data_IF_050093990454
#
_entry.id   IF_050093990454
#
_cell.length_a   1.000
_cell.length_b   1.000
_cell.length_c   1.000
_cell.angle_alpha   90.00
_cell.angle_beta   90.00
_cell.angle_gamma   90.00
#
_symmetry.space_group_name_H-M   'P 1'
#
loop_
_entity.id
_entity.type
_entity.pdbx_description
1 polymer ?
#
# COMPACT_ATOMS: atom_id res chain seq x y z
N UNK A 1 5.80 23.35 9.29
CA UNK A 1 5.92 21.71 8.33
C UNK A 1 5.05 22.51 6.97
N UNK A 2 5.19 23.24 5.78
CA UNK A 2 4.13 23.05 4.70
C UNK A 2 3.96 22.10 4.09
N UNK A 3 4.43 21.33 3.52
CA UNK A 3 4.04 20.33 2.34
C UNK A 3 2.73 19.41 2.93
N UNK A 4 2.48 18.89 3.72
CA UNK A 4 0.89 18.53 4.21
C UNK A 4 0.13 19.19 4.11
N UNK A 5 -0.12 20.66 3.95
CA UNK A 5 -0.88 21.66 3.58
C UNK A 5 -1.48 22.29 2.61
N UNK A 6 0.12 22.80 1.67
CA UNK A 6 -0.23 23.29 0.55
C UNK A 6 -0.57 22.74 -0.33
N UNK A 7 -0.91 23.24 -1.49
CA UNK A 7 -1.60 22.41 -2.63
C UNK A 7 -2.41 21.16 -1.79
N UNK A 8 -3.35 21.29 -1.23
CA UNK A 8 -4.27 20.70 -0.67
C UNK A 8 -4.05 19.80 0.36
N UNK A 9 -4.43 20.03 1.29
CA UNK A 9 -4.25 19.15 2.54
C UNK A 9 -4.09 17.52 2.39
N UNK A 10 -3.20 16.51 3.34
CA UNK A 10 -3.25 15.20 3.11
C UNK A 10 -5.05 14.58 2.86
N UNK A 11 -5.81 14.94 4.06
CA UNK A 11 -6.93 15.24 3.76
C UNK A 11 -7.60 15.31 2.45
N UNK A 12 -7.76 16.12 1.63
CA UNK A 12 -7.60 16.60 0.45
C UNK A 12 -7.59 15.67 -0.78
N UNK A 13 -6.39 15.42 -0.45
CA UNK A 13 -5.66 14.47 -1.24
C UNK A 13 -6.14 13.12 -1.27
N UNK A 14 -5.99 12.35 0.02
CA UNK A 14 -6.98 11.34 0.37
C UNK A 14 -8.24 10.73 -0.10
N UNK A 15 -9.49 12.23 -0.20
CA UNK A 15 -10.88 12.08 -0.17
C UNK A 15 -10.59 12.13 -2.18
N UNK A 16 -9.85 12.97 -2.75
CA UNK A 16 -9.56 12.54 -4.33
C UNK A 16 -9.26 10.97 -4.27
N UNK A 17 -8.52 10.78 -3.94
CA UNK A 17 -7.99 9.09 -4.14
C UNK A 17 -9.50 8.23 -4.23
N UNK A 18 -9.72 8.30 -2.80
CA UNK A 18 -11.09 7.66 -2.74
C UNK A 18 -12.41 7.97 -3.74
N UNK A 19 -12.66 8.89 -4.08
CA UNK A 19 -13.60 9.94 -5.24
C UNK A 19 -13.42 9.55 -6.11
N UNK A 20 -12.66 10.65 -6.87
CA UNK A 20 -12.04 10.38 -7.91
C UNK A 20 -11.61 9.87 -8.53
N UNK A 21 -10.74 9.02 -7.77
CA UNK A 21 -10.08 8.26 -8.64
C UNK A 21 -9.76 6.45 -8.67
N UNK A 22 -10.78 6.27 -7.22
CA UNK A 22 -11.09 4.77 -7.29
C UNK A 22 -12.97 5.24 -7.56
N UNK A 23 -13.88 5.76 -6.77
CA UNK A 23 -14.79 5.83 -7.08
C UNK A 23 -15.25 5.73 -8.80
N UNK A 24 -14.89 7.02 -9.17
CA UNK A 24 -15.30 6.95 -10.61
C UNK A 24 -15.54 6.35 -11.30
N UNK A 25 -13.94 5.28 -11.72
CA UNK A 25 -13.90 4.38 -12.41
C UNK A 25 -14.22 2.93 -11.85
N UNK A 26 -14.26 2.54 -10.53
CA UNK A 26 -15.08 1.87 -10.32
C UNK A 26 -13.63 0.92 -9.13
N UNK A 27 -12.76 1.68 -9.09
CA UNK A 27 -11.42 0.70 -8.77
C UNK A 27 -10.40 0.03 -9.76
N UNK A 28 -11.45 0.35 -11.37
CA UNK A 28 -10.22 -0.89 -12.40
C UNK A 28 -8.96 -0.40 -12.52
N UNK A 29 -8.60 1.18 -12.26
CA UNK A 29 -7.01 1.74 -12.31
C UNK A 29 -6.11 1.11 -10.97
N UNK A 30 -6.86 1.15 -9.75
CA UNK A 30 -6.60 0.66 -8.70
C UNK A 30 -5.89 -0.65 -8.77
N UNK A 31 -7.17 -1.92 -9.28
CA UNK A 31 -6.64 -3.17 -9.57
C UNK A 31 -5.87 -3.49 -10.50
N UNK A 32 -5.61 -2.68 -11.83
CA UNK A 32 -4.47 -2.83 -12.51
C UNK A 32 -3.15 -2.60 -12.31
N UNK A 33 -3.04 -1.77 -10.96
CA UNK A 33 -1.82 -1.53 -10.23
C UNK A 33 -1.42 -2.95 -9.28
N UNK A 34 -2.36 -3.49 -8.54
CA UNK A 34 -2.48 -4.44 -8.08
C UNK A 34 -1.96 -5.84 -8.70
N UNK A 35 -2.71 -6.02 -9.93
CA UNK A 35 -2.18 -6.93 -11.09
C UNK A 35 -0.58 -6.96 -11.43
N UNK A 36 -0.25 -5.71 -11.34
CA UNK A 36 1.57 -5.45 -12.00
C UNK A 36 2.43 -5.44 -10.58
N UNK A 37 1.98 -5.15 -9.29
CA UNK A 37 2.32 -6.05 -8.42
C UNK A 37 2.69 -7.49 -8.56
N UNK A 38 1.52 -7.90 -8.85
CA UNK A 38 1.13 -9.24 -8.78
C UNK A 38 2.39 -10.23 -9.50
N UNK A 39 2.75 -9.36 -10.75
CA UNK A 39 3.80 -9.72 -12.14
C UNK A 39 5.06 -9.72 -10.86
N UNK A 40 5.03 -8.96 -10.52
CA UNK A 40 6.10 -8.77 -9.46
C UNK A 40 6.73 -10.04 -8.33
N UNK A 41 5.82 -10.49 -7.79
CA UNK A 41 5.39 -11.56 -6.95
C UNK A 41 5.62 -12.82 -7.72
N UNK A 42 5.67 -13.07 -8.96
CA UNK A 42 5.48 -14.20 -9.06
C UNK A 42 7.20 -13.99 -9.66
N UNK A 43 7.95 -13.15 -10.06
CA UNK A 43 8.88 -13.38 -10.32
C UNK A 43 10.06 -13.20 -8.70
N UNK A 44 9.44 -12.95 -7.73
CA UNK A 44 10.20 -12.97 -6.19
C UNK A 44 9.95 -14.65 -5.96
N UNK A 45 8.99 -15.12 -6.12
CA UNK A 45 8.32 -16.87 -5.95
C UNK A 45 9.48 -17.65 -6.78
N UNK A 46 10.20 -16.74 -7.66
CA UNK A 46 11.16 -17.44 -8.39
C UNK A 46 12.97 -17.76 -7.39
N UNK A 47 13.50 -16.82 -6.71
CA UNK A 47 14.14 -16.51 -5.93
C UNK A 47 14.19 -17.31 -4.64
N UNK A 48 15.36 -18.39 -4.45
CA UNK A 48 15.12 -18.76 -3.08
C UNK A 48 15.96 -18.29 -1.99
N UNK A 49 16.59 -17.00 -2.06
CA UNK A 49 16.91 -16.29 -1.40
C UNK A 49 15.67 -15.73 -0.32
N UNK A 50 16.43 -15.94 0.87
CA UNK A 50 15.49 -15.92 2.25
C UNK A 50 14.79 -13.96 2.46
N UNK A 51 15.64 -13.04 1.57
CA UNK A 51 14.99 -11.70 1.80
C UNK A 51 13.87 -11.77 0.49
N UNK A 52 14.16 -12.28 -0.54
CA UNK A 52 12.82 -12.33 -1.46
C UNK A 52 11.89 -13.38 -1.21
N UNK A 53 12.08 -14.05 -0.81
CA UNK A 53 10.33 -14.87 0.60
C UNK A 53 10.02 -13.55 1.71
N UNK A 54 11.30 -12.90 2.08
CA UNK A 54 10.21 -11.99 3.16
C UNK A 54 9.54 -11.02 2.76
N UNK A 55 10.32 -10.26 1.70
CA UNK A 55 9.35 -9.76 0.60
C UNK A 55 8.30 -10.11 -0.39
N UNK A 56 8.09 -11.41 -0.79
CA UNK A 56 6.99 -11.57 -1.42
C UNK A 56 5.90 -11.77 0.02
N UNK A 57 6.15 -12.75 0.82
CA UNK A 57 4.94 -12.55 1.89
C UNK A 57 4.58 -11.47 2.79
N UNK A 58 5.08 -10.58 2.32
CA UNK A 58 4.83 -9.17 3.12
C UNK A 58 3.81 -8.00 1.53
N UNK A 59 4.62 -8.48 0.45
CA UNK A 59 4.30 -7.37 -0.62
C UNK A 59 2.49 -8.17 -1.21
N UNK A 60 2.48 -9.20 -0.76
CA UNK A 60 1.65 -10.14 -1.33
C UNK A 60 0.27 -9.79 -0.16
N UNK A 61 0.33 -9.85 1.22
CA UNK A 61 -0.28 -9.74 2.29
C UNK A 61 -0.54 -8.01 2.10
N UNK A 62 0.23 -7.08 1.31
CA UNK A 62 -0.60 -5.95 1.57
C UNK A 62 -0.96 -5.64 0.33
N UNK A 63 -0.50 -5.85 -0.91
CA UNK A 63 -1.57 -5.82 -2.40
C UNK A 63 -2.96 -6.72 -1.87
N UNK A 64 -3.06 -7.66 -1.09
CA UNK A 64 -4.52 -8.13 -1.35
C UNK A 64 -5.56 -7.32 -0.32
N UNK A 65 -4.75 -6.72 0.92
CA UNK A 65 -5.20 -5.46 1.78
C UNK A 65 -5.59 -4.28 0.93
N UNK A 66 -4.87 -4.05 -0.30
CA UNK A 66 -4.98 -2.88 -0.76
C UNK A 66 -6.43 -3.58 -1.45
N UNK A 67 -6.67 -4.58 -2.09
CA UNK A 67 -7.64 -4.61 -3.08
C UNK A 67 -8.54 -5.00 -2.39
N UNK A 68 -8.99 -5.31 -1.20
CA UNK A 68 -10.13 -5.32 -0.02
C UNK A 68 -10.79 -3.93 0.23
N UNK A 69 -10.07 -3.21 0.28
CA UNK A 69 -10.27 -1.56 0.55
C UNK A 69 -10.70 -0.72 -0.85
N UNK A 70 -9.59 -1.04 -1.97
CA UNK A 70 -10.14 -0.43 -3.31
C UNK A 70 -11.75 -1.29 -3.05
N UNK A 71 -11.65 -2.21 -2.83
CA UNK A 71 -13.73 -3.02 -3.46
C UNK A 71 -14.33 -2.27 -2.28
N UNK A 72 -14.11 -1.70 -1.10
CA UNK A 72 -14.81 -1.36 -0.09
C UNK A 72 -15.30 -0.15 -0.16
N UNK A 73 -13.89 1.13 -1.38
CA UNK A 73 -14.52 2.01 -1.49
C UNK A 73 -14.84 2.19 -3.06
N UNK A 74 -14.88 1.37 -4.02
CA UNK A 74 -15.77 1.53 -4.83
C UNK A 74 -17.23 0.89 -4.47
N UNK A 75 -17.59 0.32 -3.65
CA UNK A 75 -18.82 -0.12 -3.43
C UNK A 75 -19.24 0.92 -2.16
N UNK A 76 -19.04 1.48 -1.18
CA UNK A 76 -18.76 2.10 -0.33
C UNK A 76 -19.06 3.83 -0.56
N UNK A 77 -18.73 4.12 -1.47
CA UNK A 77 -18.12 5.67 -1.52
C UNK A 77 -19.01 6.39 -1.98
N UNK A 78 -20.42 5.79 -2.33
CA UNK A 78 -21.98 6.41 -2.95
C UNK A 78 -23.13 6.05 -2.15
N UNK A 79 -23.00 5.04 -1.13
CA UNK A 79 -24.11 3.96 -0.40
C UNK A 79 -24.15 4.44 1.15
N UNK A 80 -22.39 4.75 1.24
CA UNK A 80 -22.07 4.95 2.86
C UNK A 80 -21.01 6.12 3.03
N UNK A 81 -21.17 7.21 1.95
CA UNK A 81 -19.87 8.32 1.99
C UNK A 81 -19.11 8.50 3.67
N UNK A 82 -19.60 8.47 4.76
CA UNK A 82 -19.12 8.95 6.18
C UNK A 82 -18.26 7.60 5.97
N UNK A 83 -18.42 5.96 6.21
CA UNK A 83 -17.65 5.51 6.72
C UNK A 83 -16.28 5.29 5.17
N UNK A 84 -16.74 5.60 3.82
CA UNK A 84 -15.30 5.55 3.11
C UNK A 84 -14.33 6.68 3.32
N UNK A 85 -14.86 7.64 3.98
CA UNK A 85 -14.38 9.15 4.05
C UNK A 85 -14.02 8.88 5.27
N UNK A 86 -14.35 7.99 5.89
CA UNK A 86 -13.60 8.04 7.59
C UNK A 86 -12.30 6.93 7.12
N UNK A 87 -11.99 6.23 6.07
CA UNK A 87 -10.84 5.25 6.19
C UNK A 87 -10.21 6.26 5.25
N UNK A 88 -10.14 7.47 4.69
CA UNK A 88 -9.72 7.84 3.51
C UNK A 88 -8.04 8.47 3.27
N UNK A 89 -7.75 8.75 4.76
CA UNK A 89 -6.35 9.28 5.11
C UNK A 89 -5.51 7.60 5.33
N UNK A 90 -5.92 6.80 5.91
CA UNK A 90 -5.69 5.14 6.05
C UNK A 90 -5.21 4.87 4.64
N UNK A 91 -6.40 4.77 3.84
CA UNK A 91 -6.41 4.23 2.55
C UNK A 91 -5.07 4.60 1.57
N UNK A 92 -5.19 5.95 1.64
CA UNK A 92 -4.15 6.87 1.48
C UNK A 92 -2.47 6.31 1.59
N UNK A 93 -2.60 6.22 2.65
CA UNK A 93 -1.13 5.47 3.32
C UNK A 93 -0.88 4.19 2.62
N UNK A 94 -1.79 3.36 3.38
CA UNK A 94 -1.84 1.96 2.78
C UNK A 94 -1.41 1.80 1.37
N UNK A 95 -1.92 2.45 0.18
CA UNK A 95 -1.84 2.54 -1.24
C UNK A 95 -0.19 3.56 -1.80
N UNK A 96 0.51 4.21 -0.45
CA UNK A 96 1.79 4.86 -0.90
C UNK A 96 2.53 3.91 -0.58
N UNK A 97 2.45 3.03 1.12
CA UNK A 97 3.33 2.32 1.03
C UNK A 97 3.39 0.88 0.26
N UNK A 98 2.35 0.57 -0.03
CA UNK A 98 2.23 -0.79 -0.82
C UNK A 98 3.23 -0.40 -2.37
N UNK A 99 2.76 0.88 -2.84
CA UNK A 99 3.88 1.02 -4.08
C UNK A 99 5.53 1.36 -4.18
N UNK A 100 5.58 2.17 -2.94
CA UNK A 100 6.89 2.15 -2.63
C UNK A 100 7.86 0.77 -2.17
N UNK A 101 6.85 0.30 -1.25
CA UNK A 101 7.69 -1.72 -0.97
C UNK A 101 7.49 -2.29 -2.46
N UNK A 102 6.49 -2.16 -3.25
CA UNK A 102 6.48 -2.53 -4.85
C UNK A 102 7.90 -2.39 -5.68
N UNK A 103 7.84 -0.83 -5.44
CA UNK A 103 9.46 -0.53 -6.16
C UNK A 103 10.70 -1.20 -5.36
N UNK A 104 10.66 -1.29 -4.03
CA UNK A 104 11.67 -1.84 -3.21
C UNK A 104 11.89 -3.44 -4.24
N UNK A 105 10.29 -4.04 -4.36
CA UNK A 105 10.68 -5.15 -4.47
C UNK A 105 11.67 -5.90 -5.87
N UNK A 106 11.17 -4.54 -6.64
CA UNK A 106 11.70 -4.48 -8.45
C UNK A 106 13.10 -4.21 -7.80
N UNK A 107 13.45 -3.18 -7.73
CA UNK A 107 14.86 -2.79 -6.70
C UNK A 107 15.98 -4.41 -6.48
N UNK A 108 14.91 -4.88 -5.34
CA UNK A 108 15.63 -6.48 -4.39
C UNK A 108 16.41 -7.49 -6.09
N UNK A 109 15.53 -7.64 -6.80
CA UNK A 109 15.03 -8.52 -8.00
C UNK A 109 16.27 -8.37 -9.04
N UNK A 110 16.39 -7.15 -9.13
CA UNK A 110 17.87 -6.33 -10.05
C UNK A 110 19.13 -6.55 -9.12
N UNK A 111 19.01 -6.00 -7.38
CA UNK A 111 20.76 -6.07 -6.55
C UNK A 111 20.82 -7.52 -6.57
N UNK A 112 19.85 -8.56 -6.86
CA UNK A 112 20.30 -9.86 -6.54
C UNK A 112 21.01 -10.21 -8.03
N UNK A 113 20.48 -10.05 -8.66
CA UNK A 113 20.92 -10.34 -10.52
C UNK A 113 22.48 -9.42 -10.62
N UNK A 114 22.44 -8.16 -10.25
CA UNK A 114 23.70 -7.96 -10.62
C UNK A 114 24.69 -8.01 -9.38
N UNK A 115 24.22 -8.62 -8.43
CA UNK A 115 25.30 -9.03 -7.01
C UNK A 115 25.97 -10.51 -7.52
N UNK A 116 24.73 -10.83 -7.95
CA UNK A 116 25.66 -12.71 -8.59
C UNK A 116 26.75 -12.40 -9.87
N UNK A 117 26.59 -11.28 -10.31
CA UNK A 117 27.75 -10.44 -11.24
C UNK A 117 29.12 -10.56 -10.71
N UNK A 118 28.59 -10.07 -9.35
CA UNK A 118 29.89 -8.82 -8.73
C UNK A 118 29.65 -7.86 -9.14
N UNK A 119 28.88 -6.91 -9.35
CA UNK A 119 28.42 -5.21 -10.15
C UNK A 119 27.99 -4.94 -8.38
N UNK A 120 29.20 -3.64 -8.22
CA UNK A 120 28.89 -3.11 -6.98
C UNK A 120 28.46 -3.43 -5.79
N UNK A 121 28.66 -4.98 -5.31
CA UNK A 121 28.69 -5.21 -4.21
C UNK A 121 27.81 -5.20 -3.13
N UNK A 122 28.53 -3.85 -2.36
CA UNK A 122 28.13 -3.30 -1.22
C UNK A 122 26.54 -2.53 -1.60
N UNK A 123 26.79 -1.83 -2.44
CA UNK A 123 25.82 -1.32 -2.93
C UNK A 123 24.25 -1.96 -3.03
N UNK A 124 24.48 -2.79 -3.50
CA UNK A 124 23.40 -4.13 -4.08
C UNK A 124 23.06 -4.94 -2.80
N UNK A 125 23.95 -5.10 -1.74
CA UNK A 125 23.69 -5.81 -0.66
C UNK A 125 23.16 -4.75 0.26
N UNK A 126 22.97 -3.52 0.20
CA UNK A 126 22.57 -2.37 0.67
C UNK A 126 20.86 -2.19 -0.06
N UNK A 127 20.48 -2.50 -1.34
CA UNK A 127 19.51 -2.58 -1.67
C UNK A 127 18.51 -3.66 -1.09
N UNK A 128 19.04 -4.98 -1.27
CA UNK A 128 18.51 -6.19 -0.54
C UNK A 128 17.73 -6.18 0.75
N UNK A 129 19.15 -5.73 1.35
CA UNK A 129 18.80 -5.27 3.37
C UNK A 129 17.74 -4.23 3.63
N UNK A 130 17.70 -3.05 2.75
CA UNK A 130 16.68 -1.95 2.62
C UNK A 130 15.02 -2.91 2.48
N UNK A 131 15.06 -3.56 1.13
CA UNK A 131 13.59 -3.78 0.65
C UNK A 131 13.38 -4.99 1.71
N UNK A 132 14.00 -5.82 2.34
CA UNK A 132 13.77 -6.56 3.19
C UNK A 132 13.33 -5.90 4.84
N UNK A 133 13.68 -4.77 5.04
CA UNK A 133 13.55 -3.98 6.04
C UNK A 133 12.11 -3.43 5.57
N UNK A 134 12.25 -3.12 4.90
CA UNK A 134 10.64 -2.21 4.38
C UNK A 134 9.64 -3.16 4.59
N UNK A 135 9.65 -4.16 4.06
CA UNK A 135 8.63 -5.24 3.69
C UNK A 135 8.29 -5.77 5.33
N UNK A 136 9.31 -5.84 6.04
CA UNK A 136 9.00 -6.72 7.50
C UNK A 136 8.77 -5.71 8.45
N UNK A 137 9.21 -4.20 8.38
CA UNK A 137 8.36 -3.30 9.28
C UNK A 137 7.63 -2.64 9.00
N UNK A 138 7.27 -2.21 7.43
CA UNK A 138 6.37 -1.01 6.58
C UNK A 138 5.46 -1.90 6.19
N UNK A 139 5.89 -2.73 5.36
CA UNK A 139 4.27 -3.38 5.32
C UNK A 139 3.57 -4.42 5.90
N UNK A 140 4.08 -4.84 6.79
CA UNK A 140 3.69 -5.54 7.65
C UNK A 140 2.64 -5.02 8.37
N UNK A 141 2.32 -3.80 8.58
CA UNK A 141 1.06 -2.71 9.00
C UNK A 141 -0.19 -2.64 7.93
N UNK A 142 0.23 -3.45 6.65
CA UNK A 142 -0.66 -2.81 5.87
C UNK A 142 -2.30 -3.69 6.32
N UNK A 143 -2.00 -4.93 6.29
CA UNK A 143 -3.40 -5.48 6.97
C UNK A 143 -4.38 -4.86 7.64
N UNK A 144 -3.60 -4.60 9.30
CA UNK A 144 -4.29 -3.77 10.10
C UNK A 144 -4.85 -2.31 9.44
N UNK A 145 -4.07 -1.70 8.80
CA UNK A 145 -4.51 -0.38 8.17
C UNK A 145 -6.06 -0.76 7.10
N UNK A 146 -5.68 -2.06 6.57
CA UNK A 146 -7.40 -2.20 5.77
C UNK A 146 -8.41 -2.71 6.83
N UNK A 147 -8.17 -3.21 7.96
CA UNK A 147 -9.11 -3.90 8.89
C UNK A 147 -9.25 -1.91 9.86
N UNK A 148 -8.71 -1.45 10.22
CA UNK A 148 -9.59 -0.36 10.20
C UNK A 148 -10.11 0.60 9.15
N UNK A 149 -9.77 0.60 7.99
CA UNK A 149 -10.51 1.26 6.68
C UNK A 149 -11.90 0.27 6.59
N UNK A 150 -11.82 -1.20 6.52
CA UNK A 150 -13.07 -1.87 6.06
C UNK A 150 -14.01 -2.31 7.53
N UNK A 151 -13.89 -2.14 8.61
CA UNK A 151 -14.43 -2.56 9.60
C UNK A 151 -14.27 -1.55 10.91
N UNK A 152 -13.43 -0.18 10.59
CA UNK A 152 -13.50 0.64 11.89
C UNK A 152 -14.33 1.65 11.28
N UNK A 153 -15.31 1.53 10.63
CA UNK A 153 -15.66 3.05 10.14
C UNK A 153 -16.77 3.31 11.54
N UNK A 154 -17.86 2.03 11.94
CA UNK A 154 -18.53 2.97 12.47
C UNK A 154 -18.05 3.40 13.85
N UNK A 155 -16.46 2.69 14.28
CA UNK A 155 -16.46 4.07 15.74
C UNK A 155 -16.03 5.12 15.63
N UNK A 156 -15.66 5.64 14.65
CA UNK A 156 -15.28 6.75 13.86
C UNK A 156 -16.31 8.22 14.69
N UNK A 157 -17.59 7.69 14.14
CA UNK A 157 -18.87 8.01 14.04
C UNK A 157 -19.24 7.75 15.32
N UNK A 158 -19.25 7.43 15.93
CA UNK A 158 -19.73 6.51 16.93
C UNK A 158 -19.78 8.18 18.18
N UNK A 159 -18.70 8.88 18.36
CA UNK A 159 -18.96 9.83 19.81
C UNK A 159 -19.98 11.05 18.96
N UNK A 160 -20.65 11.12 19.97
CA UNK A 160 -21.45 12.70 19.49
C UNK A 160 -20.56 14.09 20.04
N UNK A 161 -20.73 15.02 19.21
CA UNK A 161 -19.54 15.90 18.72
C UNK A 161 -19.52 16.66 20.26
N UNK A 162 -20.46 17.08 21.18
CA UNK A 162 -20.82 17.47 22.71
C UNK A 162 -20.07 16.72 23.18
N UNK A 163 -19.21 15.71 23.33
CA UNK A 163 -18.49 14.88 23.81
C UNK A 163 -16.76 14.59 23.46
N UNK A 164 -16.58 15.57 22.42
CA UNK A 164 -15.23 16.03 22.57
C UNK A 164 -14.95 17.22 23.02
#
# INVERSE_FOLDING_TARGET
>A
RILPIYEGTTAIQANDLVGRKTGRDGGRTAMAIAGQIEQTEAALAKSDSLPARAVLKRLTAARKAFQDVVGFMATNSKTAPNAAYAGSVPYLMLAGNLVAGWQLARSLLVAEELGAKGEEQQFMQAKIATAQFYAEHILAKAPGARDSIVEGAASVTALAVDAF
#
